data_IF_556900804274
#
_entry.id   IF_556900804274
#
_cell.length_a   1.000
_cell.length_b   1.000
_cell.length_c   1.000
_cell.angle_alpha   90.00
_cell.angle_beta   90.00
_cell.angle_gamma   90.00
#
_symmetry.space_group_name_H-M   'P 1'
#
loop_
_entity.id
_entity.type
_entity.pdbx_description
1 polymer ?
#
# COMPACT_ATOMS: atom_id res chain seq x y z
N UNK A 1 29.88 19.10 5.00
CA UNK A 1 28.84 19.99 4.18
C UNK A 1 29.35 20.35 2.47
N UNK A 2 28.49 19.86 2.01
CA UNK A 2 28.56 20.08 0.61
C UNK A 2 28.16 21.54 0.10
N UNK A 3 28.39 22.31 -0.30
CA UNK A 3 28.60 23.37 -0.31
C UNK A 3 28.09 23.92 -1.74
N UNK A 4 26.63 24.52 -1.56
CA UNK A 4 26.12 24.82 -2.45
C UNK A 4 25.95 26.02 -3.06
N UNK A 5 26.21 26.65 -4.03
CA UNK A 5 26.82 27.86 -4.57
C UNK A 5 25.53 28.24 -5.37
N UNK A 6 24.30 27.13 -5.44
CA UNK A 6 23.40 28.11 -6.37
C UNK A 6 21.83 27.50 -5.02
N UNK A 7 21.28 28.36 -5.33
CA UNK A 7 19.83 28.44 -4.13
C UNK A 7 18.74 27.42 -4.85
N UNK A 8 18.82 26.11 -4.53
CA UNK A 8 17.52 25.48 -5.24
C UNK A 8 15.89 25.20 -5.09
N UNK A 9 15.82 26.19 -3.66
CA UNK A 9 14.50 26.24 -2.90
C UNK A 9 14.67 27.36 -2.24
N UNK A 10 13.08 27.91 -2.58
CA UNK A 10 12.54 29.76 -2.08
C UNK A 10 11.78 29.41 -0.87
N UNK A 11 12.37 30.00 0.38
CA UNK A 11 11.05 30.05 1.36
C UNK A 11 10.06 30.95 1.04
N UNK A 12 9.18 30.77 1.39
CA UNK A 12 7.87 31.26 1.56
C UNK A 12 7.26 32.27 2.41
N UNK A 13 6.96 30.92 3.64
CA UNK A 13 6.76 31.56 4.47
C UNK A 13 7.07 30.67 5.90
N UNK A 14 7.26 31.33 6.89
CA UNK A 14 7.70 30.33 8.53
C UNK A 14 6.58 30.74 9.47
N UNK A 15 6.07 30.33 10.60
CA UNK A 15 5.06 30.04 11.34
C UNK A 15 5.91 29.15 12.88
N UNK A 16 5.37 29.98 13.85
CA UNK A 16 5.60 28.92 14.99
C UNK A 16 4.14 29.49 15.61
N UNK A 17 3.74 28.55 16.10
CA UNK A 17 2.17 28.23 16.87
C UNK A 17 2.43 27.52 17.64
N UNK A 18 1.91 27.58 19.18
CA UNK A 18 1.87 26.68 20.04
C UNK A 18 2.51 25.59 20.30
N UNK A 19 3.83 26.10 19.94
CA UNK A 19 5.08 25.07 20.27
C UNK A 19 5.25 23.82 18.62
N UNK A 20 4.51 24.68 18.12
CA UNK A 20 4.26 23.99 16.32
C UNK A 20 5.34 24.96 15.41
N UNK A 21 6.03 24.36 14.59
CA UNK A 21 6.77 25.72 13.43
C UNK A 21 6.21 24.67 11.90
N UNK A 22 5.22 25.73 11.16
CA UNK A 22 5.29 25.27 9.87
C UNK A 22 6.48 25.91 8.70
N UNK A 23 7.15 25.52 8.16
CA UNK A 23 8.10 26.39 6.76
C UNK A 23 7.25 26.13 5.64
N UNK A 24 7.08 26.67 4.78
CA UNK A 24 6.33 26.94 3.43
C UNK A 24 7.81 27.15 2.63
N UNK A 25 7.63 26.26 1.41
CA UNK A 25 8.69 26.69 0.47
C UNK A 25 8.37 26.38 -0.92
N UNK A 26 9.26 27.06 -1.96
CA UNK A 26 9.15 26.07 -3.43
C UNK A 26 10.17 25.54 -3.52
N UNK A 27 10.42 24.75 -4.83
CA UNK A 27 11.26 24.27 -5.47
C UNK A 27 11.02 24.00 -6.68
N UNK A 28 11.77 24.38 -7.64
CA UNK A 28 11.53 23.49 -9.14
C UNK A 28 11.71 22.03 -9.01
N UNK A 29 11.27 21.28 -9.70
CA UNK A 29 11.49 20.05 -10.10
C UNK A 29 12.30 19.62 -10.62
N UNK A 30 13.28 20.26 -11.57
CA UNK A 30 14.21 20.11 -12.05
C UNK A 30 15.05 21.39 -11.72
N UNK A 31 16.28 21.26 -11.45
CA UNK A 31 16.90 22.62 -11.41
C UNK A 31 17.77 22.76 -12.35
N UNK A 32 17.94 21.39 -13.06
CA UNK A 32 19.23 21.81 -14.35
C UNK A 32 20.90 21.52 -13.20
N UNK A 33 20.71 21.65 -11.86
CA UNK A 33 22.16 21.23 -11.59
C UNK A 33 22.33 19.96 -11.35
N UNK A 34 23.57 19.14 -11.55
CA UNK A 34 24.28 18.22 -11.62
C UNK A 34 24.11 17.76 -10.20
N UNK A 35 24.34 18.76 -8.84
CA UNK A 35 24.44 18.28 -7.59
C UNK A 35 23.09 18.25 -6.82
N UNK A 36 22.15 18.36 -8.03
CA UNK A 36 20.65 18.29 -7.18
C UNK A 36 19.52 16.87 -7.55
N UNK A 37 18.96 16.80 -6.72
CA UNK A 37 18.30 15.39 -7.18
C UNK A 37 16.93 15.72 -7.69
N UNK A 38 16.60 15.43 -8.98
CA UNK A 38 15.69 16.05 -9.32
C UNK A 38 13.92 15.10 -8.89
N UNK A 39 13.35 15.72 -8.90
CA UNK A 39 11.82 15.34 -8.44
C UNK A 39 11.18 14.76 -9.82
N UNK A 40 11.05 13.41 -9.53
CA UNK A 40 11.03 13.13 -10.86
C UNK A 40 9.53 12.14 -10.56
N UNK A 41 8.62 11.84 -12.20
CA UNK A 41 7.40 11.08 -11.44
C UNK A 41 7.80 9.62 -11.14
N UNK A 42 6.82 9.48 -10.01
CA UNK A 42 7.11 8.09 -9.20
C UNK A 42 7.43 8.07 -7.64
N UNK A 43 8.47 7.47 -7.24
CA UNK A 43 8.50 7.32 -5.92
C UNK A 43 9.50 8.51 -5.18
N UNK A 44 9.49 8.95 -4.75
CA UNK A 44 10.64 10.22 -4.32
C UNK A 44 10.75 9.68 -2.74
N UNK A 45 12.12 9.52 -1.93
CA UNK A 45 12.34 9.56 -0.76
C UNK A 45 12.59 11.01 -0.30
N UNK A 46 11.97 11.49 1.02
CA UNK A 46 12.38 12.45 1.71
C UNK A 46 12.74 11.96 3.30
N UNK A 47 13.92 12.46 3.16
CA UNK A 47 14.64 12.78 4.74
C UNK A 47 14.29 13.38 5.61
N UNK A 48 14.33 13.30 6.72
CA UNK A 48 14.53 14.46 7.90
C UNK A 48 15.40 14.49 8.94
N UNK A 49 15.53 15.35 9.64
CA UNK A 49 16.52 15.30 10.87
C UNK A 49 16.50 16.70 11.94
N UNK A 50 15.79 16.75 13.18
CA UNK A 50 16.09 17.72 14.06
C UNK A 50 16.72 17.79 15.32
N UNK A 51 16.87 18.90 15.89
CA UNK A 51 17.35 19.62 16.85
C UNK A 51 16.54 19.24 18.23
N UNK A 52 17.53 19.08 19.61
CA UNK A 52 16.79 19.75 20.59
C UNK A 52 16.75 20.89 21.01
N UNK A 53 17.23 21.80 20.55
CA UNK A 53 16.77 23.35 20.71
C UNK A 53 16.85 24.31 19.49
N UNK A 54 16.41 25.32 19.67
CA UNK A 54 16.43 26.36 18.25
C UNK A 54 17.73 26.85 17.95
N UNK A 55 18.09 27.12 16.96
CA UNK A 55 19.15 27.56 16.28
C UNK A 55 19.56 29.01 16.99
N UNK A 56 20.91 28.91 17.70
CA UNK A 56 21.24 30.64 18.27
C UNK A 56 21.61 31.23 17.24
N UNK A 57 21.37 32.42 17.47
CA UNK A 57 22.37 33.48 16.86
C UNK A 57 23.82 33.52 16.91
N UNK A 58 23.91 33.01 17.99
CA UNK A 58 25.83 32.41 18.09
C UNK A 58 25.97 31.22 17.30
N UNK A 59 25.20 29.96 16.67
CA UNK A 59 25.34 29.34 16.02
C UNK A 59 25.79 30.02 14.62
N UNK A 60 26.72 31.10 14.40
CA UNK A 60 27.23 31.61 13.06
C UNK A 60 28.46 30.62 12.50
N UNK A 61 28.37 29.83 13.05
CA UNK A 61 29.72 28.76 12.00
C UNK A 61 28.57 27.65 11.35
N UNK A 62 27.22 27.44 11.05
CA UNK A 62 26.54 26.47 10.36
C UNK A 62 26.45 25.11 11.08
N UNK A 63 27.05 25.27 12.64
CA UNK A 63 27.93 24.10 13.59
C UNK A 63 26.58 23.26 13.84
N UNK A 64 25.78 22.43 12.77
CA UNK A 64 24.59 21.15 13.33
C UNK A 64 24.78 20.24 13.95
N UNK A 65 24.90 20.16 15.07
CA UNK A 65 25.13 19.32 16.10
C UNK A 65 24.17 17.91 15.19
N UNK A 66 25.20 16.78 15.41
CA UNK A 66 24.62 15.21 14.77
C UNK A 66 23.27 14.75 15.69
N UNK A 67 22.28 14.25 14.73
CA UNK A 67 21.34 14.13 15.01
C UNK A 67 20.96 13.32 16.30
N UNK A 68 21.83 12.02 15.99
CA UNK A 68 21.46 10.84 16.62
C UNK A 68 20.30 9.92 16.02
N UNK A 69 19.49 9.41 17.08
CA UNK A 69 18.07 8.94 16.37
C UNK A 69 17.19 9.81 16.45
N UNK A 70 17.26 11.20 15.93
CA UNK A 70 16.17 12.08 15.75
C UNK A 70 15.95 12.49 14.62
N UNK A 71 15.62 11.48 13.51
CA UNK A 71 15.62 11.27 12.38
C UNK A 71 14.69 10.48 11.30
N UNK A 72 14.63 10.44 10.50
CA UNK A 72 13.90 9.78 9.78
C UNK A 72 13.85 9.49 7.90
N UNK A 73 13.49 8.83 7.22
CA UNK A 73 12.81 9.25 5.87
C UNK A 73 11.69 8.60 5.75
N UNK A 74 10.72 9.28 4.80
CA UNK A 74 9.50 8.84 3.66
C UNK A 74 9.65 9.13 2.70
N UNK A 75 9.14 7.75 2.48
CA UNK A 75 8.79 7.41 0.54
C UNK A 75 7.56 7.88 0.44
N UNK A 76 7.61 8.41 -0.66
CA UNK A 76 6.19 9.21 -1.54
C UNK A 76 6.14 9.69 -2.62
N UNK A 77 4.82 9.70 -3.35
CA UNK A 77 5.31 10.14 -4.81
C UNK A 77 4.50 12.14 -4.76
N UNK A 78 5.90 12.69 -4.87
CA UNK A 78 5.89 14.34 -4.82
C UNK A 78 5.21 15.06 -6.48
N UNK A 79 4.81 14.28 -7.08
CA UNK A 79 4.40 14.33 -8.68
C UNK A 79 3.02 13.26 -8.81
N UNK A 80 1.95 13.18 -7.55
CA UNK A 80 0.92 12.63 -7.90
C UNK A 80 -0.29 13.86 -7.80
N UNK A 81 -1.04 13.58 -8.79
CA UNK A 81 -1.93 15.01 -9.25
C UNK A 81 -3.26 14.35 -8.80
N UNK A 82 -3.18 13.07 -8.28
CA UNK A 82 -4.51 12.62 -8.00
C UNK A 82 -4.65 12.19 -6.52
N UNK A 83 -5.43 13.24 -6.08
CA UNK A 83 -5.85 12.99 -4.54
C UNK A 83 -6.34 11.49 -4.64
N UNK A 84 -6.06 10.60 -3.49
CA UNK A 84 -6.68 9.45 -3.26
C UNK A 84 -8.16 9.34 -3.19
N UNK A 85 -8.42 8.81 -3.74
CA UNK A 85 -10.21 8.65 -3.89
C UNK A 85 -10.95 8.68 -2.15
N UNK A 86 -12.12 9.37 -2.21
CA UNK A 86 -12.58 9.20 -0.97
C UNK A 86 -13.84 8.12 -0.91
N UNK A 87 -14.22 7.78 0.30
CA UNK A 87 -15.18 6.74 -0.04
C UNK A 87 -16.29 6.88 -0.56
N UNK A 88 -16.87 8.40 -0.67
CA UNK A 88 -18.00 8.72 -1.47
C UNK A 88 -17.94 8.06 -2.98
N UNK A 89 -17.02 8.21 -3.59
CA UNK A 89 -17.26 7.44 -4.83
C UNK A 89 -17.70 6.19 -4.72
N UNK A 90 -18.40 5.50 -4.03
CA UNK A 90 -18.66 3.94 -4.03
C UNK A 90 -19.69 4.56 -3.12
N UNK A 91 -20.39 5.36 -2.42
CA UNK A 91 -21.53 5.41 -2.50
C UNK A 91 -22.50 4.75 -3.00
N UNK A 92 -23.06 3.90 -2.00
CA UNK A 92 -24.36 3.03 -2.55
C UNK A 92 -24.20 2.30 -3.73
N UNK A 93 -23.06 1.69 -4.00
CA UNK A 93 -22.54 0.33 -4.51
C UNK A 93 -23.03 -0.67 -3.88
N UNK A 94 -23.02 -2.00 -4.50
CA UNK A 94 -22.96 -2.97 -3.68
C UNK A 94 -20.98 -3.28 -2.99
N UNK A 95 -20.83 -3.94 -2.35
CA UNK A 95 -19.54 -4.75 -2.05
C UNK A 95 -19.75 -5.81 -1.91
N UNK A 96 -18.12 -7.15 -1.96
CA UNK A 96 -17.70 -8.35 -1.70
C UNK A 96 -16.77 -8.43 -1.42
N UNK A 97 -16.45 -8.85 0.10
CA UNK A 97 -15.05 -9.03 0.79
C UNK A 97 -14.85 -10.48 0.50
N UNK A 98 -13.21 -9.98 0.57
CA UNK A 98 -12.37 -11.53 0.15
C UNK A 98 -11.43 -11.62 1.05
N UNK A 99 -12.32 -12.02 2.63
CA UNK A 99 -11.18 -11.87 3.54
C UNK A 99 -11.13 -13.38 4.40
N UNK A 100 -9.67 -13.16 4.78
CA UNK A 100 -9.69 -14.35 6.07
C UNK A 100 -9.97 -13.87 7.41
N UNK A 101 -11.00 -14.69 7.53
CA UNK A 101 -11.51 -14.86 8.95
C UNK A 101 -10.95 -15.54 10.28
N UNK A 102 -10.54 -14.97 11.67
CA UNK A 102 -10.00 -15.81 12.86
C UNK A 102 -8.73 -16.65 12.37
N UNK A 103 -7.35 -15.70 11.47
CA UNK A 103 -6.37 -16.36 11.07
C UNK A 103 -5.25 -16.24 12.12
N UNK A 104 -4.73 -17.46 12.29
CA UNK A 104 -3.13 -16.87 13.37
C UNK A 104 -2.34 -17.03 12.43
N UNK A 105 -1.42 -15.84 12.19
CA UNK A 105 -0.11 -16.09 11.75
C UNK A 105 0.75 -17.02 12.25
N UNK A 106 1.34 -17.70 11.22
CA UNK A 106 2.89 -18.33 11.71
C UNK A 106 3.92 -17.73 12.64
N UNK A 107 4.69 -17.92 13.36
CA UNK A 107 5.60 -17.67 14.22
C UNK A 107 6.79 -17.82 13.40
N UNK A 108 7.26 -17.80 11.84
CA UNK A 108 7.80 -17.74 11.19
C UNK A 108 8.09 -15.96 10.33
N UNK A 109 9.08 -16.43 9.73
CA UNK A 109 9.69 -15.25 9.27
C UNK A 109 8.64 -14.44 7.51
N UNK A 110 8.44 -15.47 7.09
CA UNK A 110 7.54 -15.74 5.94
C UNK A 110 6.68 -16.45 5.50
N UNK A 111 5.52 -15.97 5.80
CA UNK A 111 4.21 -17.01 5.62
C UNK A 111 3.58 -16.49 4.13
N UNK A 112 3.40 -17.33 3.30
CA UNK A 112 2.41 -17.32 2.24
C UNK A 112 1.23 -17.96 2.39
N UNK A 113 0.07 -17.27 2.66
CA UNK A 113 -1.31 -17.74 3.41
C UNK A 113 -2.02 -17.59 1.77
N UNK A 114 -3.06 -19.09 1.86
CA UNK A 114 -3.80 -18.89 0.36
C UNK A 114 -5.06 -19.22 0.33
N UNK A 115 -6.03 -18.73 -0.19
CA UNK A 115 -7.53 -19.29 0.27
C UNK A 115 -8.35 -18.98 -0.83
N UNK A 116 -8.92 -20.17 -1.67
CA UNK A 116 -10.13 -19.89 -2.54
C UNK A 116 -11.49 -19.52 -2.44
N UNK A 117 -11.70 -18.18 -2.91
CA UNK A 117 -12.99 -17.69 -3.27
C UNK A 117 -13.94 -18.06 -4.07
N UNK A 118 -15.29 -17.82 -4.07
CA UNK A 118 -15.93 -17.96 -5.25
C UNK A 118 -16.65 -16.47 -5.50
N UNK A 119 -16.88 -16.52 -6.75
CA UNK A 119 -17.51 -15.46 -7.32
C UNK A 119 -18.97 -14.57 -6.48
N UNK A 120 -19.44 -13.63 -6.82
CA UNK A 120 -20.36 -13.11 -5.99
C UNK A 120 -21.17 -13.87 -6.82
N UNK A 121 -22.65 -14.32 -6.44
CA UNK A 121 -23.48 -15.55 -6.61
C UNK A 121 -25.08 -14.72 -6.92
N UNK A 122 -24.46 -13.66 -5.87
CA UNK A 122 -25.94 -12.66 -6.13
C UNK A 122 -26.55 -12.00 -7.20
N UNK A 123 -25.92 -12.12 -8.32
CA UNK A 123 -26.21 -11.70 -9.65
C UNK A 123 -26.28 -12.35 -10.48
N UNK A 124 -27.17 -12.56 -11.59
CA UNK A 124 -27.36 -13.15 -12.73
C UNK A 124 -26.94 -12.49 -14.18
N UNK A 125 -26.35 -11.57 -13.86
CA UNK A 125 -25.64 -11.24 -14.87
C UNK A 125 -23.90 -10.65 -14.57
N UNK A 126 -23.01 -10.60 -15.05
CA UNK A 126 -21.98 -10.36 -15.06
C UNK A 126 -21.97 -8.76 -14.75
N UNK A 127 -21.25 -8.17 -13.50
CA UNK A 127 -21.32 -7.08 -12.97
C UNK A 127 -19.57 -6.78 -13.17
N UNK A 128 -19.35 -5.13 -13.00
CA UNK A 128 -18.05 -4.54 -12.85
C UNK A 128 -17.52 -4.08 -11.79
N UNK A 129 -16.57 -4.60 -11.11
CA UNK A 129 -16.13 -3.93 -10.29
C UNK A 129 -15.43 -2.37 -10.18
N UNK A 130 -15.45 -1.51 -10.08
CA UNK A 130 -15.34 0.02 -10.03
C UNK A 130 -14.32 0.20 -9.54
N UNK A 131 -13.46 -0.44 -8.42
CA UNK A 131 -12.47 -0.13 -7.21
C UNK A 131 -12.62 -0.86 -6.64
N UNK A 132 -11.15 -1.16 -5.20
CA UNK A 132 -11.29 -1.83 -4.68
C UNK A 132 -10.68 -1.64 -3.37
N UNK A 133 -10.68 -1.66 -2.22
CA UNK A 133 -10.20 -1.65 -1.17
C UNK A 133 -9.83 -2.83 -0.45
N UNK A 134 -8.89 -1.90 0.42
CA UNK A 134 -7.90 -3.27 1.01
C UNK A 134 -8.25 -3.13 3.04
N UNK A 135 -8.57 -4.41 3.64
CA UNK A 135 -8.86 -4.84 4.35
C UNK A 135 -8.18 -5.20 5.45
N UNK A 136 -7.91 -4.71 6.04
CA UNK A 136 -6.25 -5.39 7.30
C UNK A 136 -6.76 -4.99 8.60
N UNK A 137 -6.72 -5.73 9.47
CA UNK A 137 -6.34 -5.41 10.52
C UNK A 137 -5.95 -4.30 11.45
N UNK A 138 -6.17 -3.06 12.03
CA UNK A 138 -5.23 -2.49 12.63
C UNK A 138 -4.26 -2.87 13.65
N UNK A 139 -4.49 -3.65 14.23
CA UNK A 139 -3.90 -4.20 15.12
C UNK A 139 -2.54 -5.12 14.99
N UNK A 140 -2.86 -5.42 13.71
CA UNK A 140 -1.47 -6.46 12.82
C UNK A 140 -1.09 -6.07 11.43
N UNK A 141 -1.69 -5.11 11.21
CA UNK A 141 -1.18 -4.32 10.04
C UNK A 141 0.31 -4.19 9.15
N UNK A 142 0.88 -3.99 10.37
CA UNK A 142 2.44 -4.47 9.86
C UNK A 142 3.22 -5.47 9.31
N UNK A 143 2.32 -6.57 9.65
CA UNK A 143 2.45 -7.70 9.55
C UNK A 143 1.98 -8.12 7.83
N UNK A 144 1.52 -7.39 7.32
CA UNK A 144 0.59 -7.83 5.87
C UNK A 144 1.46 -7.11 5.45
N UNK A 145 2.52 -7.51 4.35
CA UNK A 145 3.44 -7.44 3.82
C UNK A 145 2.51 -7.24 2.02
N UNK A 146 1.77 -7.62 1.50
CA UNK A 146 1.44 -7.66 0.11
C UNK A 146 0.35 -8.58 0.01
N UNK A 147 -0.80 -8.53 -1.04
CA UNK A 147 -2.07 -9.08 -1.18
C UNK A 147 -2.14 -8.97 -2.66
N UNK A 148 -2.57 -10.32 -3.25
CA UNK A 148 -2.46 -10.95 -4.75
C UNK A 148 -3.90 -11.10 -4.67
N UNK A 149 -4.66 -10.97 -5.70
CA UNK A 149 -5.83 -12.03 -6.11
C UNK A 149 -5.44 -12.34 -7.74
N UNK A 150 -5.74 -13.70 -7.73
CA UNK A 150 -5.69 -14.09 -9.31
C UNK A 150 -7.44 -14.84 -9.89
N UNK A 151 -7.27 -15.00 -10.70
CA UNK A 151 -8.49 -15.56 -11.43
C UNK A 151 -8.35 -16.96 -11.36
N UNK A 152 -8.77 -18.14 -11.17
CA UNK A 152 -8.95 -19.41 -11.73
C UNK A 152 -9.01 -19.52 -13.17
N UNK A 153 -8.66 -20.29 -14.05
CA UNK A 153 -9.29 -20.86 -14.75
C UNK A 153 -10.81 -21.05 -14.98
N UNK A 154 -12.04 -21.26 -16.02
CA UNK A 154 -12.82 -20.85 -16.11
C UNK A 154 -13.49 -22.09 -16.12
N UNK A 155 -12.75 -23.18 -16.35
CA UNK A 155 -13.07 -24.56 -15.56
C UNK A 155 -13.26 -25.06 -14.40
N UNK A 156 -11.96 -24.54 -13.96
CA UNK A 156 -12.30 -24.66 -12.44
C UNK A 156 -13.29 -24.85 -11.47
N UNK A 157 -13.25 -26.04 -10.74
CA UNK A 157 -14.33 -26.82 -9.79
C UNK A 157 -13.79 -27.08 -8.92
N UNK A 158 -14.25 -25.99 -7.96
CA UNK A 158 -13.99 -26.25 -6.15
C UNK A 158 -15.17 -27.07 -5.52
N UNK A 159 -15.55 -27.73 -4.33
CA UNK A 159 -16.71 -28.05 -3.43
C UNK A 159 -16.81 -26.42 -2.77
N UNK A 160 -18.00 -25.98 -2.87
CA UNK A 160 -17.94 -24.48 -2.33
C UNK A 160 -17.96 -24.49 -0.95
N UNK A 161 -18.46 -25.47 -0.25
CA UNK A 161 -18.53 -26.12 1.32
C UNK A 161 -17.19 -26.00 1.62
N UNK A 162 -16.47 -26.04 0.99
CA UNK A 162 -14.77 -26.78 1.58
C UNK A 162 -13.81 -26.15 0.11
N UNK A 163 -13.63 -24.63 0.43
CA UNK A 163 -12.94 -24.02 -0.47
C UNK A 163 -11.91 -23.93 -0.09
N UNK A 164 -10.50 -24.29 -0.61
CA UNK A 164 -9.00 -24.73 -0.36
C UNK A 164 -8.30 -23.66 0.87
N UNK A 165 -7.90 -23.68 1.52
CA UNK A 165 -7.79 -22.85 2.56
C UNK A 165 -6.60 -22.99 3.73
N UNK A 166 -5.10 -22.68 3.15
CA UNK A 166 -3.95 -23.48 3.68
C UNK A 166 -2.72 -22.31 2.95
N UNK A 167 -1.50 -22.73 3.70
CA UNK A 167 0.05 -22.01 2.93
C UNK A 167 -0.35 -22.51 1.78
N UNK A 168 0.21 -21.47 1.40
CA UNK A 168 0.19 -21.63 -0.68
C UNK A 168 0.97 -23.02 -0.87
N UNK A 169 1.94 -23.45 -0.09
CA UNK A 169 2.86 -24.70 -0.79
C UNK A 169 1.89 -25.79 -0.18
N UNK A 170 1.45 -25.96 0.82
CA UNK A 170 0.11 -26.99 1.26
C UNK A 170 -0.69 -27.08 -0.03
N UNK A 171 -1.34 -26.28 -0.64
CA UNK A 171 -2.49 -26.53 -1.37
C UNK A 171 -1.90 -26.49 -2.72
N UNK A 172 -0.81 -26.10 -3.28
CA UNK A 172 -0.50 -25.49 -4.63
C UNK A 172 -1.03 -26.33 -5.38
N UNK A 173 -0.94 -27.74 -5.56
CA UNK A 173 -1.74 -28.70 -6.19
C UNK A 173 -3.21 -28.70 -6.38
N UNK A 174 -3.90 -28.14 -5.57
CA UNK A 174 -4.91 -27.68 -5.65
C UNK A 174 -5.49 -26.48 -6.25
N UNK A 175 -4.72 -25.43 -5.99
CA UNK A 175 -4.67 -24.39 -6.77
C UNK A 175 -3.79 -24.08 -7.76
N UNK A 176 -3.19 -24.91 -8.58
CA UNK A 176 -2.33 -24.41 -9.75
C UNK A 176 -3.59 -23.99 -10.93
N UNK A 177 -4.71 -24.52 -11.17
CA UNK A 177 -5.50 -23.25 -12.18
C UNK A 177 -5.27 -21.95 -11.97
N UNK A 178 -5.34 -21.23 -10.90
CA UNK A 178 -5.13 -19.95 -10.35
C UNK A 178 -4.22 -19.08 -10.03
N UNK A 179 -3.21 -19.78 -10.38
CA UNK A 179 -1.55 -19.02 -10.40
C UNK A 179 -1.10 -18.01 -11.77
N UNK A 180 -1.89 -18.06 -12.82
CA UNK A 180 -1.56 -17.34 -13.83
C UNK A 180 -2.01 -16.16 -14.52
N UNK A 181 -3.35 -15.78 -13.88
CA UNK A 181 -4.09 -14.40 -14.11
C UNK A 181 -4.09 -13.76 -13.01
N UNK A 182 -3.01 -12.54 -12.47
CA UNK A 182 -3.49 -11.37 -11.44
C UNK A 182 -4.59 -10.56 -11.91
N UNK A 183 -5.45 -10.32 -10.71
CA UNK A 183 -6.68 -9.25 -10.90
C UNK A 183 -6.13 -8.06 -10.24
N UNK A 184 -6.08 -8.25 -8.66
CA UNK A 184 -6.01 -7.23 -8.05
C UNK A 184 -4.24 -7.96 -7.17
N UNK A 185 -3.66 -6.37 -6.78
CA UNK A 185 -2.22 -6.19 -6.47
C UNK A 185 -2.43 -5.23 -5.50
N UNK A 186 -1.92 -5.69 -4.38
CA UNK A 186 -1.43 -4.53 -3.32
C UNK A 186 -0.25 -4.91 -2.39
N UNK A 187 0.50 -4.20 -2.28
CA UNK A 187 1.98 -3.95 -1.70
C UNK A 187 1.97 -3.01 -0.83
N UNK A 188 3.02 -2.72 0.63
CA UNK A 188 3.07 -2.05 1.31
C UNK A 188 3.65 -0.60 0.44
N UNK A 189 3.23 0.75 1.25
CA UNK A 189 3.31 1.87 0.50
C UNK A 189 2.10 2.35 -0.82
N UNK A 190 1.58 1.09 -1.12
CA UNK A 190 0.26 1.53 -2.07
C UNK A 190 -1.05 1.60 -1.74
N UNK A 191 -1.95 2.64 -1.93
CA UNK A 191 -3.18 3.22 -1.77
C UNK A 191 -4.04 1.85 -1.60
N UNK A 192 -4.12 2.17 -0.18
CA UNK A 192 -5.45 0.95 -0.09
C UNK A 192 -6.77 1.02 -0.17
N UNK A 193 -7.10 1.81 -1.07
CA UNK A 193 -8.14 2.49 -1.89
C UNK A 193 -8.26 3.06 -3.32
N UNK A 194 -8.43 2.22 -4.15
CA UNK A 194 -7.86 2.31 -5.51
C UNK A 194 -9.49 2.31 -6.22
N UNK A 195 -9.59 3.49 -7.02
CA UNK A 195 -10.90 3.84 -7.96
C UNK A 195 -10.39 3.40 -9.50
N UNK A 196 -11.00 2.61 -10.39
CA UNK A 196 -10.81 2.56 -11.43
C UNK A 196 -11.10 3.49 -12.89
N UNK A 197 -11.00 3.89 -13.44
CA UNK A 197 -11.55 4.91 -14.46
C UNK A 197 -12.26 4.63 -14.82
N UNK A 198 -13.00 5.78 -15.52
CA UNK A 198 -15.09 6.00 -15.51
C UNK A 198 -15.09 4.67 -16.56
N UNK A 199 -14.21 4.88 -17.58
CA UNK A 199 -14.16 4.16 -18.71
C UNK A 199 -13.89 2.37 -18.42
N UNK A 200 -13.63 2.28 -17.28
CA UNK A 200 -13.12 0.87 -17.19
C UNK A 200 -13.72 0.46 -15.55
N UNK A 201 -13.80 -0.87 -15.34
CA UNK A 201 -14.20 -1.88 -14.91
C UNK A 201 -13.49 -3.54 -14.71
N UNK A 202 -13.65 -3.82 -13.65
CA UNK A 202 -13.01 -5.60 -13.92
C UNK A 202 -14.34 -6.40 -13.67
N UNK A 203 -14.75 -7.11 -14.72
CA UNK A 203 -15.34 -7.87 -14.69
C UNK A 203 -15.89 -8.93 -13.97
N UNK A 204 -16.97 -9.68 -13.04
CA UNK A 204 -16.62 -10.68 -11.97
C UNK A 204 -18.70 -11.05 -11.49
N UNK A 205 -18.82 -11.98 -11.55
CA UNK A 205 -20.22 -12.98 -11.20
C UNK A 205 -21.10 -13.11 -12.30
N UNK A 206 -21.93 -13.41 -12.03
CA UNK A 206 -22.86 -13.81 -13.20
C UNK A 206 -22.76 -15.03 -13.77
N UNK A 207 -22.89 -14.42 -15.70
CA UNK A 207 -22.25 -15.03 -16.60
C UNK A 207 -20.83 -15.20 -16.84
N UNK A 208 -20.29 -14.51 -15.76
CA UNK A 208 -18.70 -13.78 -16.06
C UNK A 208 -18.06 -15.23 -16.21
N UNK A 209 -17.01 -15.86 -16.91
CA UNK A 209 -16.57 -17.36 -16.80
C UNK A 209 -15.75 -17.59 -15.92
N UNK A 210 -15.24 -16.44 -15.50
CA UNK A 210 -14.60 -16.63 -14.06
C UNK A 210 -15.16 -16.68 -12.71
N UNK A 211 -15.56 -17.91 -12.04
CA UNK A 211 -15.97 -18.36 -10.82
C UNK A 211 -15.59 -18.25 -9.92
N UNK A 212 -14.40 -18.58 -9.77
CA UNK A 212 -12.90 -18.77 -8.27
C UNK A 212 -12.27 -18.05 -8.32
N UNK A 213 -11.87 -17.12 -7.28
CA UNK A 213 -10.08 -16.63 -7.32
C UNK A 213 -9.50 -16.93 -6.15
N UNK A 214 -8.29 -17.11 -6.54
CA UNK A 214 -6.98 -16.70 -5.24
C UNK A 214 -6.90 -15.75 -4.73
N UNK A 215 -6.78 -15.87 -3.22
CA UNK A 215 -6.34 -14.40 -2.81
C UNK A 215 -5.24 -15.43 -2.15
N UNK A 216 -4.05 -14.69 -2.57
CA UNK A 216 -2.69 -14.76 -1.80
C UNK A 216 -2.81 -13.48 -0.43
N UNK A 217 -1.72 -13.81 0.29
CA UNK A 217 -1.37 -12.89 1.56
C UNK A 217 0.14 -13.48 1.74
N UNK A 218 0.95 -12.51 1.88
CA UNK A 218 2.05 -12.50 2.95
C UNK A 218 2.43 -12.01 3.69
N UNK A 219 2.51 -12.08 4.67
CA UNK A 219 3.00 -11.89 5.58
C UNK A 219 4.45 -11.86 6.11
N UNK A 220 4.85 -10.91 6.44
CA UNK A 220 6.52 -10.48 6.88
C UNK A 220 6.63 -10.53 8.78
N UNK A 221 6.86 -11.22 9.11
CA UNK A 221 6.93 -11.34 10.15
C UNK A 221 8.33 -11.79 11.50
N UNK A 222 9.47 -10.42 11.19
CA UNK A 222 10.71 -10.87 10.86
C UNK A 222 11.24 -11.64 12.53
N UNK A 223 10.14 -10.87 13.16
CA UNK A 223 10.54 -11.20 14.64
C UNK A 223 9.97 -12.50 15.45
N UNK A 224 9.43 -12.95 14.20
CA UNK A 224 8.45 -14.48 14.83
C UNK A 224 7.59 -14.26 15.83
N UNK A 225 7.23 -13.12 15.96
CA UNK A 225 5.76 -13.41 16.98
C UNK A 225 4.92 -14.68 16.98
N UNK A 226 4.01 -14.68 17.63
CA UNK A 226 3.47 -15.70 18.02
C UNK A 226 2.21 -15.27 18.70
N UNK A 227 0.97 -15.86 18.34
CA UNK A 227 -0.52 -15.26 18.29
C UNK A 227 -1.05 -14.16 17.54
N UNK A 228 -0.22 -14.02 16.78
CA UNK A 228 -0.60 -12.54 15.61
C UNK A 228 -2.35 -12.69 14.95
N UNK A 229 -3.17 -12.42 15.36
CA UNK A 229 -4.85 -13.08 14.52
C UNK A 229 -4.81 -11.45 13.91
N UNK A 230 -5.81 -12.52 12.74
CA UNK A 230 -6.37 -10.92 11.84
C UNK A 230 -8.03 -11.79 12.37
N UNK A 231 -9.10 -10.73 12.40
CA UNK A 231 -10.07 -11.79 13.12
C UNK A 231 -11.36 -11.66 11.84
#
# INVERSE_FOLDING_TARGET
MVDNTTIDWFALQGREVSGWTAIQFKRLLDTCDLMDVPIKSGINNLIFAYGLADPTPSESNDEISYHENRRGSRTLSLRSYADPPTEDIFAGLDYFDFCLNNYVVPSTETTHHCKIYKAPSNYSVKRHAVGHKIIVDAANQDLVHHLLMYECDPTAQFDDNNLPDDLCDAIYQQTASCVYNGAIVWDVGGNDMVAFPEEAGYPMGGDFPIKYYMVQIHYHNPNQLSSMKFD
#
